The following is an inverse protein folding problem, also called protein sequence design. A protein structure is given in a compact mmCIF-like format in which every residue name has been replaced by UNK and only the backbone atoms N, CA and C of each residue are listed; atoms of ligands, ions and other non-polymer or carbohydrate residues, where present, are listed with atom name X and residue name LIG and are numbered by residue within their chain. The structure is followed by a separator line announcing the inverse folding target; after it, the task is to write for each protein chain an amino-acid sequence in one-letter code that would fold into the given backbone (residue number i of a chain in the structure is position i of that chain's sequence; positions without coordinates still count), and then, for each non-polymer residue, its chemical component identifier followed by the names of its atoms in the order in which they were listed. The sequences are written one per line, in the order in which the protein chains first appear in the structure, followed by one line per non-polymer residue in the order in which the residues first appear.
data_IF_126233211617
#
_entry.id   IF_126233211617
#
_cell.length_a   1.000
_cell.length_b   1.000
_cell.length_c   1.000
_cell.angle_alpha   90.00
_cell.angle_beta   90.00
_cell.angle_gamma   90.00
#
_symmetry.space_group_name_H-M   'P 1'
#
loop_
_entity.id
_entity.type
_entity.pdbx_description
1 polymer ?
#
# COMPACT_ATOMS: atom_id res chain seq x y z
N UNK A 1 6.85 -17.05 3.65
CA UNK A 1 7.01 -15.44 3.38
C UNK A 1 8.31 -15.20 2.63
N UNK A 2 8.33 -15.02 1.65
CA UNK A 2 9.47 -14.79 0.32
C UNK A 2 10.19 -13.58 1.22
N UNK A 3 11.57 -13.59 1.46
CA UNK A 3 12.23 -11.99 1.54
C UNK A 3 11.82 -11.11 1.15
N UNK A 4 11.07 -9.81 1.63
CA UNK A 4 11.40 -8.33 0.70
C UNK A 4 12.17 -7.87 0.19
N UNK A 5 12.34 -7.68 -0.63
CA UNK A 5 13.75 -7.03 -1.43
C UNK A 5 13.87 -5.71 -1.07
N UNK A 6 14.95 -5.30 -1.07
CA UNK A 6 15.56 -3.46 -0.70
C UNK A 6 14.12 -2.84 -1.47
N UNK A 7 14.34 -3.06 -3.09
CA UNK A 7 13.52 -2.25 -3.61
C UNK A 7 12.06 -2.17 -3.26
N UNK A 8 11.46 -3.26 -3.25
CA UNK A 8 9.50 -3.23 -2.26
C UNK A 8 9.66 -2.35 -1.01
N UNK A 9 10.86 -2.41 -0.20
CA UNK A 9 10.69 -1.24 0.87
C UNK A 9 10.55 -0.11 0.47
N UNK A 10 11.80 0.23 -0.35
CA UNK A 10 11.98 2.00 -0.97
C UNK A 10 10.66 2.35 -1.35
N UNK A 11 9.66 1.43 -2.39
CA UNK A 11 8.64 1.82 -3.22
C UNK A 11 7.45 2.00 -1.96
N UNK A 12 7.03 0.82 -1.19
CA UNK A 12 6.04 1.01 0.27
C UNK A 12 6.43 2.62 1.06
N UNK A 13 7.81 2.80 1.02
CA UNK A 13 8.03 4.00 1.95
C UNK A 13 8.00 5.27 0.66
N UNK A 14 8.38 5.21 -0.31
CA UNK A 14 8.00 6.30 -1.32
C UNK A 14 6.51 6.80 -1.62
N UNK A 15 5.76 5.82 -1.63
CA UNK A 15 4.07 5.65 -1.59
C UNK A 15 3.38 6.48 -0.18
N UNK A 16 4.33 6.00 0.61
CA UNK A 16 3.83 6.89 1.99
C UNK A 16 4.46 8.33 2.03
N UNK A 17 5.24 8.55 1.62
CA UNK A 17 5.99 10.04 1.61
C UNK A 17 5.12 10.58 0.15
N UNK A 18 4.86 10.44 -0.84
CA UNK A 18 3.85 11.13 -1.98
C UNK A 18 2.75 10.96 -0.90
N UNK A 19 2.15 10.01 -0.48
CA UNK A 19 0.81 10.75 0.25
C UNK A 19 0.56 11.14 1.51
N UNK A 20 1.67 11.81 1.85
CA UNK A 20 2.16 12.76 3.23
C UNK A 20 1.59 12.10 4.32
N UNK A 21 1.77 10.62 4.87
CA UNK A 21 1.67 9.20 5.93
C UNK A 21 0.50 9.60 5.78
N UNK A 22 -0.75 9.47 5.15
CA UNK A 22 -1.87 9.40 5.04
C UNK A 22 -2.48 8.86 4.98
N UNK A 23 -3.74 8.00 5.29
CA UNK A 23 -4.67 7.08 4.90
C UNK A 23 -5.62 7.47 3.78
N UNK A 24 -5.36 6.86 2.36
CA UNK A 24 -5.81 7.38 0.94
C UNK A 24 -7.42 7.37 1.18
N UNK A 25 -7.73 5.79 2.30
CA UNK A 25 -9.38 5.60 2.19
C UNK A 25 -9.97 6.70 3.34
N UNK A 26 -9.16 6.68 4.88
CA UNK A 26 -10.12 7.21 5.84
C UNK A 26 -9.46 8.66 6.43
N UNK A 27 -8.05 9.03 5.88
CA UNK A 27 -7.52 10.37 6.40
C UNK A 27 -6.28 9.96 7.33
N UNK A 28 -6.73 9.12 8.30
CA UNK A 28 -5.85 8.86 9.51
C UNK A 28 -4.56 8.84 8.91
N UNK A 29 -4.02 9.52 9.78
CA UNK A 29 -2.07 9.83 10.06
C UNK A 29 -1.70 8.39 11.21
N UNK A 30 -2.51 7.85 11.56
CA UNK A 30 -2.03 6.55 12.46
C UNK A 30 -1.60 5.81 11.99
N UNK A 31 -0.17 4.86 12.29
CA UNK A 31 0.26 3.48 11.88
C UNK A 31 0.12 3.78 10.11
N UNK A 32 0.46 4.58 9.41
CA UNK A 32 -0.08 4.24 8.34
C UNK A 32 1.58 3.60 7.42
N UNK A 33 0.84 2.51 6.17
CA UNK A 33 1.73 1.54 5.95
C UNK A 33 1.38 1.63 4.17
N UNK A 34 2.51 1.60 3.39
CA UNK A 34 2.54 0.82 2.03
C UNK A 34 2.00 -0.13 1.17
N UNK A 35 0.52 -0.51 1.04
CA UNK A 35 0.17 -1.38 0.08
C UNK A 35 -0.01 -0.98 -1.43
N UNK A 36 0.33 -2.60 -1.56
CA UNK A 36 0.41 -2.59 -3.06
C UNK A 36 -0.91 -2.80 -3.83
N UNK A 37 -1.28 -2.04 -4.66
CA UNK A 37 -2.85 -2.19 -5.09
C UNK A 37 -3.22 -3.07 -6.03
N UNK A 38 -1.94 -3.55 -7.04
CA UNK A 38 -1.78 -4.98 -7.82
C UNK A 38 -0.99 -5.66 -7.25
N UNK A 39 -1.23 -7.25 -7.08
CA UNK A 39 0.01 -7.96 -6.59
C UNK A 39 0.86 -8.08 -7.16
N UNK A 40 2.32 -7.86 -6.43
CA UNK A 40 4.04 -7.78 -6.85
C UNK A 40 3.98 -9.18 -8.04
N UNK A 41 3.65 -9.91 -8.07
CA UNK A 41 3.43 -11.26 -8.73
C UNK A 41 3.14 -11.18 -10.28
N UNK A 42 2.27 -9.81 -10.19
CA UNK A 42 1.74 -9.28 -11.86
C UNK A 42 2.53 -8.23 -12.10
N UNK A 43 2.87 -7.13 -11.10
CA UNK A 43 3.85 -6.25 -11.63
C UNK A 43 5.24 -6.16 -11.97
N UNK A 44 5.67 -7.01 -11.43
CA UNK A 44 7.64 -7.64 -11.26
C UNK A 44 8.19 -6.67 -10.79
N UNK A 45 7.70 -5.41 -11.36
CA UNK A 45 8.30 -3.59 -10.34
C UNK A 45 7.95 -3.24 -9.21
N UNK A 46 8.80 -3.03 -8.48
CA UNK A 46 8.11 -2.32 -6.88
C UNK A 46 8.39 -0.82 -7.81
N UNK A 47 7.02 -0.55 -7.94
CA UNK A 47 6.59 0.89 -8.89
C UNK A 47 5.83 1.69 -7.29
N UNK A 48 6.45 2.78 -7.67
CA UNK A 48 5.77 3.96 -6.09
C UNK A 48 4.06 3.70 -6.54
N UNK A 49 3.70 4.17 -7.79
CA UNK A 49 2.48 4.17 -8.53
C UNK A 49 1.82 2.95 -7.99
N UNK A 50 1.90 1.87 -7.90
CA UNK A 50 1.12 0.29 -7.18
C UNK A 50 1.42 0.68 -5.63
N UNK A 51 1.26 1.82 -4.92
CA UNK A 51 1.63 1.71 -3.78
C UNK A 51 0.23 2.81 -3.60
N UNK A 52 -0.62 2.28 -2.36
CA UNK A 52 -1.34 3.50 -1.83
C UNK A 52 -1.38 3.01 -0.68
N UNK A 53 -0.65 4.11 0.53
CA UNK A 53 -1.19 4.57 1.65
C UNK A 53 -2.11 3.97 2.39
N UNK A 54 -2.16 3.27 3.12
CA UNK A 54 -3.22 2.99 4.29
C UNK A 54 -2.73 2.77 5.68
N UNK A 55 -3.88 3.62 6.97
CA UNK A 55 -3.58 2.83 8.04
C UNK A 55 -3.51 1.63 8.31
N UNK A 56 -3.28 1.36 9.05
CA UNK A 56 -3.67 -0.23 9.50
C UNK A 56 -4.50 -0.85 9.50
N UNK A 57 -6.10 -0.20 9.46
CA UNK A 57 -7.21 -1.00 10.05
C UNK A 57 -7.76 -1.05 8.59
N UNK A 58 -7.60 0.00 7.81
CA UNK A 58 -7.65 -0.21 6.18
C UNK A 58 -6.98 -0.95 5.49
N UNK A 59 -5.57 -1.15 5.94
CA UNK A 59 -5.26 -2.37 5.20
C UNK A 59 -5.49 -3.44 5.15
N UNK A 60 -5.84 -3.78 6.49
CA UNK A 60 -6.50 -5.26 7.02
C UNK A 60 -7.65 -5.31 6.36
N UNK A 61 -8.81 -4.48 6.44
CA UNK A 61 -9.56 -4.43 5.38
C UNK A 61 -9.68 -4.57 3.89
N UNK A 62 -8.89 -4.26 3.44
CA UNK A 62 -8.30 -4.47 2.17
C UNK A 62 -7.66 -5.89 2.00
N UNK A 63 -6.99 -6.33 2.66
CA UNK A 63 -6.70 -8.08 2.71
C UNK A 63 -7.36 -8.83 3.25
N UNK A 64 -8.98 -8.57 3.84
CA UNK A 64 -9.71 -9.52 3.66
C UNK A 64 -10.72 -8.77 2.90
N UNK A 65 -10.47 -8.50 1.94
CA UNK A 65 -11.45 -8.25 0.82
C UNK A 65 -12.91 -7.61 1.57
N UNK A 66 -13.00 -6.67 2.47
CA UNK A 66 -14.30 -5.88 3.00
C UNK A 66 -14.04 -3.97 2.47
N UNK A 67 -12.78 -4.04 1.75
CA UNK A 67 -12.89 -3.09 1.09
C UNK A 67 -11.88 -2.99 -0.46
N UNK A 68 -12.84 -3.10 -1.99
CA UNK A 68 -12.19 -2.67 -2.77
C UNK A 68 -11.58 -1.89 -3.09
N UNK A 69 -10.28 -1.87 -3.40
CA UNK A 69 -9.79 -0.23 -3.86
C UNK A 69 -9.83 -0.11 -5.43
N UNK A 70 -10.14 -0.41 -5.91
CA UNK A 70 -11.14 -0.63 -7.95
C UNK A 70 -12.06 -0.54 -8.07
N UNK A 71 -12.41 0.59 -8.07
CA UNK A 71 -13.57 0.95 -8.54
C UNK A 71 -14.26 1.22 -10.53
N UNK A 72 -14.94 0.17 -10.44
CA UNK A 72 -15.00 0.06 -12.29
C UNK A 72 -16.41 0.83 -12.39
#
# INVERSE_FOLDING_TARGET
MTKRTAAHIKAQRAGRERDLNTCQKCGSRKQVEGHHIIDLQFTGAAIVDNIISLCHICHTEVHKGEISLYKF
#
